data_IF_890424170426
#
_entry.id   IF_890424170426
#
_cell.length_a   1.000
_cell.length_b   1.000
_cell.length_c   1.000
_cell.angle_alpha   90.00
_cell.angle_beta   90.00
_cell.angle_gamma   90.00
#
_symmetry.space_group_name_H-M   'P 1'
#
loop_
_entity.id
_entity.type
_entity.pdbx_description
1 polymer ?
#
# COMPACT_ATOMS: atom_id res chain seq x y z
N UNK A 1 -1.13 -4.14 -20.31
CA UNK A 1 -0.59 -3.63 -18.91
C UNK A 1 -0.51 -5.07 -18.03
N UNK A 2 1.05 -4.31 -17.16
CA UNK A 2 1.48 -5.57 -16.70
C UNK A 2 0.52 -5.58 -15.29
N UNK A 3 0.74 -7.04 -14.48
CA UNK A 3 0.18 -7.66 -13.31
C UNK A 3 1.04 -7.31 -12.34
N UNK A 4 1.05 -6.52 -11.24
CA UNK A 4 1.93 -6.74 -10.43
C UNK A 4 1.71 -6.96 -9.06
N UNK A 5 0.28 -7.47 -9.15
CA UNK A 5 -0.25 -8.12 -7.48
C UNK A 5 0.49 -9.32 -6.95
N UNK A 6 0.76 -9.66 -5.98
CA UNK A 6 1.64 -10.62 -5.27
C UNK A 6 1.05 -10.89 -4.24
N UNK A 7 1.52 -12.15 -3.49
CA UNK A 7 1.09 -12.56 -2.63
C UNK A 7 1.85 -13.15 -1.09
N UNK A 8 1.62 -12.64 0.09
CA UNK A 8 2.47 -12.98 1.12
C UNK A 8 1.51 -14.21 1.71
N UNK A 9 1.99 -15.76 2.16
CA UNK A 9 0.67 -16.17 3.15
C UNK A 9 -0.54 -15.92 2.29
N UNK A 10 -1.40 -15.64 3.46
CA UNK A 10 -2.65 -15.90 2.87
C UNK A 10 -3.17 -14.08 2.29
N UNK A 11 -2.27 -13.28 2.73
CA UNK A 11 -2.49 -11.89 1.99
C UNK A 11 -2.77 -11.48 0.51
N UNK A 12 -3.32 -11.11 -0.11
CA UNK A 12 -3.46 -10.39 -1.53
C UNK A 12 -2.82 -8.88 -1.27
N UNK A 13 -1.88 -8.46 -1.99
CA UNK A 13 -1.64 -7.37 -2.45
C UNK A 13 -1.96 -6.71 -3.85
N UNK A 14 -2.10 -5.81 -4.36
CA UNK A 14 -2.47 -5.45 -5.87
C UNK A 14 -1.13 -5.19 -6.13
N UNK A 15 -0.14 -4.44 -5.36
CA UNK A 15 1.06 -3.94 -6.45
C UNK A 15 1.92 -3.94 -4.98
N UNK A 16 3.62 -4.09 -5.16
CA UNK A 16 4.47 -4.29 -4.21
C UNK A 16 5.01 -3.05 -3.79
N UNK A 17 4.27 -1.85 -4.02
CA UNK A 17 4.10 -0.37 -3.23
C UNK A 17 3.84 -0.39 -1.68
N UNK A 18 4.97 -0.80 -1.42
CA UNK A 18 4.13 -0.89 0.61
C UNK A 18 4.88 0.29 1.24
N UNK A 19 4.21 0.77 2.37
CA UNK A 19 4.83 1.71 3.42
C UNK A 19 5.90 1.29 4.05
N UNK A 20 6.69 2.11 4.61
CA UNK A 20 7.88 1.63 5.96
C UNK A 20 6.53 2.01 6.92
N UNK A 21 7.32 0.57 7.92
CA UNK A 21 6.84 1.05 9.09
C UNK A 21 6.79 2.20 10.13
N UNK A 22 6.29 3.17 10.94
CA UNK A 22 6.21 4.69 11.45
C UNK A 22 6.70 5.60 10.48
N UNK A 23 6.32 5.68 9.27
CA UNK A 23 6.61 6.59 8.02
C UNK A 23 5.70 7.30 7.34
N UNK A 24 4.27 6.89 7.42
CA UNK A 24 2.87 7.07 6.87
C UNK A 24 1.78 7.03 7.54
N UNK A 25 1.73 6.83 8.92
CA UNK A 25 0.39 7.26 9.94
C UNK A 25 -0.43 6.21 9.40
N UNK A 26 -1.40 6.50 9.29
CA UNK A 26 -2.93 5.30 9.40
C UNK A 26 -3.10 5.65 7.70
N UNK A 27 -2.35 6.26 6.87
CA UNK A 27 -3.16 6.58 5.96
C UNK A 27 -3.94 8.16 5.54
N UNK A 28 -4.99 8.34 6.21
CA UNK A 28 -5.84 9.80 5.62
C UNK A 28 -5.10 10.95 5.99
N UNK A 29 -3.96 11.02 6.86
CA UNK A 29 -3.24 12.21 6.37
C UNK A 29 -2.59 12.59 5.23
N UNK A 30 -2.57 11.73 4.35
CA UNK A 30 -1.69 11.86 2.73
C UNK A 30 -2.74 11.43 1.75
N UNK A 31 -4.53 11.57 1.95
CA UNK A 31 -5.20 11.85 1.11
C UNK A 31 -5.38 13.18 0.13
N UNK A 32 -5.12 14.14 0.87
CA UNK A 32 -4.57 15.77 0.03
C UNK A 32 -3.49 15.13 -1.23
N UNK A 33 -2.52 14.41 -1.03
CA UNK A 33 -1.68 14.50 -1.61
C UNK A 33 -1.31 13.21 -2.65
N UNK A 34 -1.82 11.58 -2.49
CA UNK A 34 -1.94 10.96 -3.04
C UNK A 34 -3.37 10.08 -3.13
N UNK A 35 -4.04 9.32 -3.91
CA UNK A 35 -4.96 8.05 -3.87
C UNK A 35 -4.34 6.99 -2.91
N UNK A 36 -4.21 7.25 -1.39
CA UNK A 36 -4.06 6.43 -0.53
C UNK A 36 -4.69 4.60 -1.03
N UNK A 37 -5.78 4.48 -1.83
CA UNK A 37 -6.24 3.58 -2.41
C UNK A 37 -5.59 3.05 -3.85
N UNK A 38 -4.41 3.43 -3.93
CA UNK A 38 -3.47 2.67 -4.67
C UNK A 38 -1.75 2.38 -4.06
N UNK A 39 -1.80 2.50 -3.08
CA UNK A 39 -0.77 1.70 -2.30
C UNK A 39 -1.08 0.01 -2.53
N UNK A 40 -0.19 -1.09 -2.15
CA UNK A 40 -0.32 -2.44 -2.23
C UNK A 40 -0.50 -2.54 -0.76
N UNK A 41 -0.50 -1.85 -0.07
CA UNK A 41 -0.54 -1.77 1.75
C UNK A 41 0.00 -0.50 2.86
N UNK A 42 -0.67 -0.43 3.58
CA UNK A 42 0.04 0.28 4.90
C UNK A 42 1.06 -0.82 6.23
N UNK A 43 1.87 -0.72 5.90
CA UNK A 43 2.72 -1.09 6.88
C UNK A 43 2.91 0.15 8.90
N UNK A 44 1.95 -0.55 9.40
CA UNK A 44 2.19 -0.14 11.09
C UNK A 44 2.98 -0.89 12.09
#
# INVERSE_FOLDING_TARGET
MVNLGFSIGDLHFKNPVLTASGTFGYGPEFDDFLDVSALGGIIV
#
